data_IF_141510027389
#
_entry.id   IF_141510027389
#
_cell.length_a   1.000
_cell.length_b   1.000
_cell.length_c   1.000
_cell.angle_alpha   90.00
_cell.angle_beta   90.00
_cell.angle_gamma   90.00
#
_symmetry.space_group_name_H-M   'P 1'
#
loop_
_entity.id
_entity.type
_entity.pdbx_description
1 polymer ?
#
# COMPACT_ATOMS: atom_id res chain seq x y z
N UNK A 1 23.19 6.39 52.10
CA UNK A 1 22.31 5.44 51.19
C UNK A 1 22.57 5.81 49.43
N UNK A 2 22.90 4.46 48.76
CA UNK A 2 22.63 5.21 47.15
C UNK A 2 21.04 4.87 46.90
N UNK A 3 20.48 6.16 46.32
CA UNK A 3 19.05 6.31 45.59
C UNK A 3 19.63 5.52 44.36
N UNK A 4 18.30 4.85 43.72
CA UNK A 4 17.88 4.63 42.48
C UNK A 4 16.66 4.86 41.70
N UNK A 5 16.80 5.71 40.60
CA UNK A 5 15.69 6.51 40.32
C UNK A 5 15.40 5.54 38.77
N UNK A 6 13.85 4.75 38.93
CA UNK A 6 13.81 4.28 37.85
C UNK A 6 13.21 5.25 36.38
N UNK A 7 14.60 4.84 35.86
CA UNK A 7 14.28 5.48 34.50
C UNK A 7 13.80 5.08 32.98
N UNK A 8 13.93 3.78 33.35
CA UNK A 8 12.83 2.92 32.66
C UNK A 8 11.77 2.10 33.24
N UNK A 9 10.29 2.69 33.91
CA UNK A 9 9.48 2.25 34.79
C UNK A 9 8.55 1.50 33.91
N UNK A 10 8.22 0.46 33.89
CA UNK A 10 7.25 -0.47 33.40
C UNK A 10 6.13 -0.01 32.73
N UNK A 11 5.58 -0.49 31.61
CA UNK A 11 4.29 0.06 31.34
C UNK A 11 3.04 -0.49 31.53
N UNK A 12 2.44 -0.25 31.96
CA UNK A 12 0.75 -1.12 32.17
C UNK A 12 0.42 -1.04 31.35
N UNK A 13 0.34 0.09 29.94
CA UNK A 13 -0.70 -0.12 28.97
C UNK A 13 0.12 0.50 27.77
N UNK A 14 0.52 0.27 26.46
CA UNK A 14 0.79 0.74 25.61
C UNK A 14 0.63 2.39 25.57
N UNK A 15 1.69 3.24 25.13
CA UNK A 15 1.64 4.69 24.59
C UNK A 15 -0.31 4.49 23.64
N UNK A 16 -0.74 5.46 23.73
CA UNK A 16 -1.65 5.88 22.54
C UNK A 16 -1.35 6.13 21.45
N UNK A 17 -2.03 5.37 20.66
CA UNK A 17 -1.43 5.77 19.41
C UNK A 17 -3.05 6.44 18.54
N UNK A 18 -3.84 6.70 19.38
CA UNK A 18 -4.85 7.39 18.50
C UNK A 18 -5.39 6.70 17.20
N UNK A 19 -6.26 7.19 16.12
CA UNK A 19 -7.11 6.79 15.85
C UNK A 19 -8.18 6.17 15.96
N UNK A 20 -8.95 5.57 14.78
CA UNK A 20 -9.82 5.11 14.48
C UNK A 20 -9.72 3.07 14.95
N UNK A 21 -9.11 2.82 14.08
CA UNK A 21 -9.00 1.44 14.33
C UNK A 21 -7.34 1.62 14.63
N UNK A 22 -6.97 0.33 15.55
CA UNK A 22 -5.86 0.05 16.19
C UNK A 22 -5.64 -1.27 15.30
N UNK A 23 -4.50 -1.44 14.77
CA UNK A 23 -3.75 -2.45 14.47
C UNK A 23 -1.73 -2.88 15.21
N UNK A 24 -2.26 -4.49 15.69
CA UNK A 24 -1.01 -4.34 16.09
C UNK A 24 -0.31 -5.85 15.30
N UNK A 25 1.34 -5.79 15.74
CA UNK A 25 1.79 -6.97 15.74
C UNK A 25 2.59 -7.44 16.38
N UNK A 26 2.30 -8.90 16.72
CA UNK A 26 2.77 -9.43 18.07
C UNK A 26 3.42 -10.88 17.78
N UNK A 27 5.09 -11.19 17.83
CA UNK A 27 5.34 -12.60 17.79
C UNK A 27 5.07 -13.23 19.31
N UNK A 28 4.35 -14.66 19.43
CA UNK A 28 4.14 -14.83 20.40
C UNK A 28 5.31 -16.38 21.52
N UNK A 29 6.30 -16.14 20.62
CA UNK A 29 7.09 -17.01 20.97
C UNK A 29 6.39 -18.34 20.97
N UNK A 30 6.39 -19.16 20.24
CA UNK A 30 5.39 -20.49 19.99
C UNK A 30 5.01 -20.67 20.94
N UNK A 31 3.55 -20.15 20.67
CA UNK A 31 2.27 -19.92 21.41
C UNK A 31 1.37 -21.68 20.86
N UNK A 32 2.01 -22.62 21.54
CA UNK A 32 1.88 -24.08 20.60
C UNK A 32 0.46 -24.88 22.01
N UNK A 33 -0.41 -25.25 21.54
CA UNK A 33 -1.44 -26.12 22.12
C UNK A 33 -1.05 -27.31 22.10
N UNK A 34 0.45 -27.50 21.32
CA UNK A 34 0.65 -29.60 21.45
C UNK A 34 2.00 -29.30 22.71
N UNK A 35 2.22 -29.68 23.59
CA UNK A 35 2.93 -29.68 25.08
C UNK A 35 3.89 -30.60 23.99
N UNK A 36 5.35 -29.73 24.08
CA UNK A 36 6.70 -30.46 23.98
C UNK A 36 7.49 -31.44 24.84
N UNK A 37 7.01 -32.92 24.44
CA UNK A 37 7.64 -33.91 25.11
C UNK A 37 8.67 -34.91 24.56
N UNK A 38 9.37 -34.21 23.64
CA UNK A 38 10.55 -34.32 22.86
C UNK A 38 9.87 -35.63 21.57
N UNK A 39 8.61 -35.61 21.27
CA UNK A 39 8.07 -35.88 20.27
C UNK A 39 7.83 -35.18 18.77
N UNK A 40 8.32 -35.68 17.66
CA UNK A 40 7.59 -35.32 16.48
C UNK A 40 6.69 -35.14 15.91
N UNK A 41 5.47 -34.45 16.58
CA UNK A 41 4.11 -34.55 16.69
C UNK A 41 3.39 -33.46 16.25
N UNK A 42 3.90 -32.46 16.04
CA UNK A 42 4.06 -31.22 15.33
C UNK A 42 4.02 -30.94 14.23
N UNK A 43 3.45 -29.86 13.73
CA UNK A 43 3.17 -29.42 11.91
C UNK A 43 1.93 -30.05 11.28
N UNK A 44 1.91 -29.50 10.04
CA UNK A 44 0.79 -29.74 9.65
C UNK A 44 1.14 -31.46 9.71
N UNK A 45 2.31 -31.69 9.23
CA UNK A 45 2.13 -33.55 9.00
C UNK A 45 2.47 -33.83 10.22
N UNK A 46 2.75 -34.11 11.47
CA UNK A 46 2.69 -34.49 12.51
C UNK A 46 4.02 -34.97 12.45
N UNK A 47 5.26 -34.06 12.22
CA UNK A 47 6.38 -35.05 11.77
C UNK A 47 7.41 -34.26 12.33
N UNK A 48 7.25 -33.17 12.91
CA UNK A 48 8.21 -32.19 13.32
C UNK A 48 8.28 -32.14 14.72
N UNK A 49 9.29 -31.74 15.30
CA UNK A 49 9.56 -30.84 16.83
C UNK A 49 8.03 -30.42 17.17
N UNK A 50 7.88 -30.38 18.84
CA UNK A 50 6.96 -29.39 18.68
C UNK A 50 8.16 -28.15 19.31
N UNK A 51 7.66 -27.00 19.87
CA UNK A 51 8.06 -25.87 19.77
C UNK A 51 6.97 -24.66 21.02
N UNK A 52 7.79 -24.24 21.95
CA UNK A 52 6.60 -24.00 22.56
C UNK A 52 6.82 -24.14 24.10
N UNK A 53 5.75 -24.69 24.90
CA UNK A 53 5.50 -25.25 26.03
C UNK A 53 6.18 -26.73 26.48
N UNK A 54 6.76 -26.70 27.77
CA UNK A 54 7.38 -28.17 27.74
C UNK A 54 6.51 -28.82 29.17
N UNK A 55 5.19 -28.39 29.52
CA UNK A 55 4.28 -28.62 30.30
C UNK A 55 2.86 -27.86 30.14
N UNK A 56 1.90 -28.73 30.72
CA UNK A 56 0.63 -27.73 30.77
C UNK A 56 0.79 -26.87 31.25
N UNK A 57 1.60 -26.46 32.60
CA UNK A 57 1.56 -25.36 33.60
C UNK A 57 2.56 -24.44 32.91
N UNK A 58 3.25 -24.55 32.03
CA UNK A 58 3.57 -23.67 30.94
C UNK A 58 3.09 -22.92 29.91
N UNK A 59 2.37 -23.84 29.42
CA UNK A 59 1.23 -23.46 28.32
C UNK A 59 0.25 -22.48 28.93
N UNK A 60 -0.05 -22.91 30.38
CA UNK A 60 -1.27 -22.23 30.71
C UNK A 60 -1.06 -20.48 31.45
N UNK A 61 0.50 -20.47 31.60
CA UNK A 61 1.50 -19.53 32.45
C UNK A 61 1.48 -18.65 31.12
N UNK A 62 2.21 -18.86 29.95
CA UNK A 62 2.10 -18.14 28.77
C UNK A 62 0.86 -17.59 28.05
N UNK A 63 -0.21 -18.52 27.89
CA UNK A 63 -1.28 -18.34 27.66
C UNK A 63 -2.06 -17.29 28.31
N UNK A 64 -1.76 -17.18 29.83
CA UNK A 64 -2.41 -15.82 30.26
C UNK A 64 -1.67 -14.58 30.40
N UNK A 65 -0.20 -14.82 29.91
CA UNK A 65 0.45 -13.70 29.94
C UNK A 65 0.23 -13.10 28.27
N UNK A 66 0.03 -13.61 27.26
CA UNK A 66 -0.25 -13.24 26.17
C UNK A 66 -1.65 -12.74 25.86
N UNK A 67 -2.40 -13.47 27.05
CA UNK A 67 -4.20 -12.95 26.88
C UNK A 67 -4.20 -11.39 27.39
N UNK A 68 -3.64 -11.28 28.42
CA UNK A 68 -3.50 -10.07 28.94
C UNK A 68 -2.86 -9.12 28.23
N UNK A 69 -1.44 -9.45 27.76
CA UNK A 69 -0.89 -8.59 26.41
C UNK A 69 -2.09 -7.76 25.45
N UNK A 70 -2.73 -9.11 25.02
CA UNK A 70 -3.55 -8.68 24.17
C UNK A 70 -5.25 -8.12 24.13
N UNK A 71 -5.55 -8.25 25.55
CA UNK A 71 -6.79 -7.58 25.76
C UNK A 71 -6.26 -6.28 26.18
N UNK A 72 -5.41 -6.03 26.92
CA UNK A 72 -4.88 -4.28 27.12
C UNK A 72 -3.92 -3.98 25.97
N UNK A 73 -3.81 -4.36 24.89
CA UNK A 73 -3.44 -3.70 23.85
C UNK A 73 -4.53 -3.21 23.12
N UNK A 74 -5.79 -3.95 23.49
CA UNK A 74 -6.87 -3.80 22.86
C UNK A 74 -6.81 -3.15 21.65
N UNK A 75 -6.34 -3.83 20.66
CA UNK A 75 -6.33 -3.39 19.38
C UNK A 75 -7.47 -4.12 18.68
N UNK A 76 -7.87 -3.59 17.12
CA UNK A 76 -8.91 -4.13 16.38
C UNK A 76 -9.09 -5.16 15.39
N UNK A 77 -7.46 -5.15 15.00
CA UNK A 77 -6.75 -6.01 14.58
C UNK A 77 -5.28 -6.52 14.82
N UNK A 78 -5.14 -7.61 14.90
CA UNK A 78 -3.63 -8.06 15.57
C UNK A 78 -3.03 -9.33 14.49
N UNK A 79 -2.30 -9.39 14.27
CA UNK A 79 -0.85 -9.81 13.26
C UNK A 79 -0.41 -11.01 14.27
N UNK A 80 -0.47 -12.32 14.04
CA UNK A 80 0.39 -13.08 15.24
C UNK A 80 1.64 -13.75 14.33
N UNK A 81 2.82 -13.85 15.21
CA UNK A 81 3.40 -14.43 14.68
C UNK A 81 3.98 -15.69 15.57
N UNK A 82 4.72 -16.67 15.21
CA UNK A 82 4.97 -18.12 15.98
C UNK A 82 3.76 -18.62 16.51
N UNK A 83 2.48 -18.57 15.83
CA UNK A 83 1.62 -19.37 16.30
C UNK A 83 1.59 -21.01 15.77
N UNK A 84 1.28 -22.16 16.54
CA UNK A 84 1.49 -23.35 15.82
C UNK A 84 0.33 -23.54 14.86
N UNK A 85 0.91 -24.55 13.73
CA UNK A 85 0.72 -24.60 12.33
C UNK A 85 0.34 -26.14 12.38
N UNK A 86 -0.40 -26.46 12.76
CA UNK A 86 -1.89 -27.96 12.95
C UNK A 86 -2.74 -28.13 12.06
N UNK A 87 -3.52 -28.90 12.02
CA UNK A 87 -4.31 -29.53 10.90
C UNK A 87 -5.66 -29.14 11.74
N UNK A 88 -5.70 -29.28 13.19
CA UNK A 88 -6.90 -29.22 13.90
C UNK A 88 -7.05 -27.47 14.26
N UNK A 89 -6.06 -26.45 14.33
CA UNK A 89 -6.15 -25.05 14.31
C UNK A 89 -6.33 -25.01 15.63
N UNK A 90 -6.17 -25.61 16.93
CA UNK A 90 -6.13 -25.71 17.89
C UNK A 90 -5.77 -24.76 18.70
N UNK A 91 -4.56 -23.97 18.33
CA UNK A 91 -3.75 -23.15 19.33
C UNK A 91 -4.57 -21.60 18.91
N UNK A 92 -4.98 -21.67 17.70
CA UNK A 92 -5.26 -20.21 17.08
C UNK A 92 -7.02 -20.26 18.13
N UNK A 93 -7.56 -21.65 18.09
CA UNK A 93 -9.02 -21.57 18.73
C UNK A 93 -9.08 -21.33 20.00
N UNK A 94 -7.95 -21.48 20.59
CA UNK A 94 -7.23 -21.75 22.13
C UNK A 94 -7.17 -19.98 22.49
N UNK A 95 -6.52 -19.64 22.05
CA UNK A 95 -5.86 -17.77 22.20
C UNK A 95 -7.74 -17.03 22.12
N UNK A 96 -8.60 -17.51 20.59
CA UNK A 96 -9.24 -16.47 20.89
C UNK A 96 -10.95 -17.09 22.04
N UNK A 97 -10.94 -18.10 21.98
CA UNK A 97 -11.22 -18.82 23.53
C UNK A 97 -10.52 -18.28 24.63
N UNK A 98 -9.81 -17.95 25.04
CA UNK A 98 -9.31 -17.13 26.18
C UNK A 98 -9.05 -15.71 26.20
N UNK A 99 -9.37 -15.79 25.11
CA UNK A 99 -9.66 -13.89 24.94
C UNK A 99 -11.02 -13.55 24.78
N UNK A 100 -11.67 -14.23 24.63
CA UNK A 100 -13.44 -13.96 25.01
C UNK A 100 -13.93 -14.30 26.00
N UNK A 101 -13.08 -15.68 26.09
CA UNK A 101 -12.99 -15.72 28.18
C UNK A 101 -13.07 -14.70 29.16
N UNK A 102 -12.04 -13.92 28.73
CA UNK A 102 -11.16 -12.40 29.54
C UNK A 102 -12.58 -11.03 29.26
N UNK A 103 -12.45 -11.17 28.00
CA UNK A 103 -12.85 -9.76 27.16
C UNK A 103 -14.55 -9.90 26.54
N UNK A 104 -15.20 -10.97 27.30
CA UNK A 104 -16.30 -11.39 26.85
C UNK A 104 -16.44 -12.01 25.02
N UNK A 105 -17.84 -12.82 25.51
CA UNK A 105 -17.96 -13.46 24.21
C UNK A 105 -18.24 -13.30 22.73
N UNK A 106 -17.25 -13.02 21.82
CA UNK A 106 -17.99 -12.45 20.99
C UNK A 106 -16.94 -11.06 20.55
N UNK A 107 -16.18 -11.09 21.61
CA UNK A 107 -15.21 -9.72 21.77
C UNK A 107 -13.74 -9.65 20.57
N UNK A 108 -13.96 -11.04 20.19
CA UNK A 108 -12.41 -11.85 19.21
C UNK A 108 -12.83 -12.78 18.15
N UNK A 109 -12.68 -12.61 17.02
CA UNK A 109 -12.69 -13.37 15.82
C UNK A 109 -10.94 -13.79 15.28
N UNK A 110 -10.93 -14.23 14.70
CA UNK A 110 -9.94 -14.63 13.45
C UNK A 110 -10.37 -15.07 12.08
N UNK A 111 -9.43 -14.87 11.25
CA UNK A 111 -8.90 -15.28 9.90
C UNK A 111 -9.11 -16.86 9.89
N UNK A 112 -9.73 -17.71 9.67
CA UNK A 112 -9.62 -18.87 9.63
C UNK A 112 -8.97 -19.35 8.14
N UNK A 113 -7.70 -19.35 8.23
CA UNK A 113 -6.72 -19.60 7.26
C UNK A 113 -6.42 -21.34 7.24
N UNK A 114 -6.43 -21.70 7.92
CA UNK A 114 -6.33 -23.28 8.05
C UNK A 114 -4.45 -23.41 8.55
N UNK A 115 -4.27 -24.83 7.93
CA UNK A 115 -2.97 -24.71 7.23
C UNK A 115 -2.36 -23.86 6.39
N UNK A 116 -1.48 -23.08 6.49
CA UNK A 116 -0.38 -22.46 5.78
C UNK A 116 1.33 -22.63 5.73
N UNK A 117 1.32 -23.16 4.47
CA UNK A 117 3.33 -23.60 4.44
C UNK A 117 3.03 -25.24 4.95
N UNK A 118 4.68 -25.22 5.57
CA UNK A 118 4.65 -26.93 5.69
C UNK A 118 5.85 -26.80 6.82
N UNK A 119 6.06 -25.60 7.95
CA UNK A 119 6.64 -25.44 9.19
C UNK A 119 5.50 -25.91 10.06
N UNK A 120 6.47 -25.91 11.43
CA UNK A 120 5.53 -26.48 12.81
C UNK A 120 4.51 -24.82 13.09
N UNK A 121 5.51 -23.60 12.77
CA UNK A 121 5.25 -22.35 13.20
C UNK A 121 4.40 -21.52 11.62
N UNK A 122 3.01 -21.13 12.07
CA UNK A 122 2.30 -20.17 11.34
C UNK A 122 2.33 -18.63 11.66
N UNK A 123 2.02 -17.67 10.98
CA UNK A 123 1.38 -16.51 11.19
C UNK A 123 -0.44 -16.44 10.96
N UNK A 124 -0.83 -15.88 12.27
CA UNK A 124 -2.27 -15.58 11.93
C UNK A 124 -2.95 -14.04 12.26
N UNK A 125 -4.01 -13.58 11.81
CA UNK A 125 -4.74 -12.75 12.04
C UNK A 125 -6.06 -13.31 13.19
N UNK A 126 -6.39 -12.28 14.13
CA UNK A 126 -7.43 -12.13 15.02
C UNK A 126 -7.70 -10.79 15.04
N UNK A 127 -9.13 -10.11 14.94
CA UNK A 127 -9.73 -8.86 15.07
C UNK A 127 -10.79 -8.82 15.88
N UNK A 128 -11.60 -7.56 16.11
CA UNK A 128 -12.57 -7.38 16.83
C UNK A 128 -13.77 -7.11 16.18
N UNK A 129 -14.65 -7.77 15.54
CA UNK A 129 -15.92 -8.00 15.02
C UNK A 129 -16.78 -7.34 14.93
N UNK A 130 -16.67 -6.14 16.07
CA UNK A 130 -17.48 -4.94 16.64
C UNK A 130 -16.77 -3.62 15.91
N UNK A 131 -15.92 -3.48 15.42
CA UNK A 131 -15.29 -2.21 15.06
C UNK A 131 -14.71 -2.74 13.49
N UNK A 132 -14.14 -4.19 13.16
CA UNK A 132 -13.79 -4.45 11.74
C UNK A 132 -14.23 -5.34 10.91
N UNK A 133 -14.55 -6.02 9.96
CA UNK A 133 -15.25 -7.24 9.04
C UNK A 133 -14.37 -7.40 7.92
N UNK A 134 -13.66 -8.14 8.23
CA UNK A 134 -12.67 -8.95 6.87
C UNK A 134 -13.82 -8.65 5.66
N UNK A 135 -13.33 -8.16 4.33
CA UNK A 135 -13.55 -8.07 3.07
C UNK A 135 -12.99 -8.96 2.44
N UNK A 136 -13.75 -9.28 1.61
CA UNK A 136 -13.69 -10.66 0.46
C UNK A 136 -12.57 -11.42 1.09
N UNK A 137 -11.93 -12.92 0.32
CA UNK A 137 -11.39 -13.73 1.24
C UNK A 137 -9.77 -12.98 1.24
N UNK A 138 -8.99 -14.19 2.07
CA UNK A 138 -7.60 -13.93 2.41
C UNK A 138 -6.72 -14.00 1.10
N UNK A 139 -5.74 -13.83 0.79
CA UNK A 139 -4.86 -14.37 0.36
C UNK A 139 -3.36 -14.73 0.78
N UNK A 140 -2.68 -15.76 0.59
CA UNK A 140 -1.35 -16.49 1.15
C UNK A 140 -0.34 -15.89 -0.11
N UNK A 141 0.70 -15.02 0.57
CA UNK A 141 2.26 -15.63 -0.44
C UNK A 141 3.27 -16.37 0.05
N UNK A 142 3.08 -17.67 -0.79
CA UNK A 142 4.14 -18.52 -0.94
C UNK A 142 4.54 -19.52 -2.04
N UNK A 143 5.67 -19.91 -2.15
CA UNK A 143 6.24 -20.58 -3.49
C UNK A 143 5.85 -20.72 -4.30
N UNK A 144 4.00 -20.94 -4.74
CA UNK A 144 3.17 -21.21 -5.46
C UNK A 144 3.03 -19.93 -5.97
N UNK A 145 3.10 -18.84 -5.65
CA UNK A 145 2.61 -17.75 -6.17
C UNK A 145 3.71 -16.93 -7.22
N UNK A 146 4.49 -16.69 -6.27
CA UNK A 146 6.06 -16.54 -6.29
C UNK A 146 7.69 -17.33 -6.10
N UNK A 147 7.91 -18.14 -7.05
CA UNK A 147 9.21 -18.96 -6.57
C UNK A 147 10.31 -18.23 -5.84
N UNK A 148 10.21 -17.21 -6.03
CA UNK A 148 11.47 -16.80 -4.83
C UNK A 148 11.56 -16.41 -3.72
N UNK A 149 9.90 -16.83 -3.11
CA UNK A 149 9.29 -16.92 -1.69
C UNK A 149 9.55 -18.22 -1.47
N UNK A 150 11.04 -18.82 -0.48
CA UNK A 150 10.90 -19.82 0.01
C UNK A 150 10.29 -20.28 1.16
N UNK A 151 9.25 -20.75 0.46
CA UNK A 151 8.18 -20.98 2.24
C UNK A 151 8.78 -22.37 3.11
N UNK A 152 9.59 -22.75 2.22
CA UNK A 152 10.44 -23.87 3.66
C UNK A 152 11.16 -23.09 4.30
N UNK A 153 11.57 -21.69 4.28
CA UNK A 153 12.22 -20.93 4.92
C UNK A 153 11.77 -19.90 5.75
N UNK A 154 10.88 -18.77 5.16
CA UNK A 154 10.32 -18.12 5.09
C UNK A 154 8.74 -18.81 5.70
N UNK A 155 7.55 -17.92 6.02
CA UNK A 155 6.43 -18.72 6.61
C UNK A 155 5.63 -17.90 5.97
N UNK A 156 4.81 -18.53 4.85
CA UNK A 156 3.95 -17.67 4.20
C UNK A 156 3.35 -16.88 4.37
N UNK A 157 2.87 -15.28 3.50
CA UNK A 157 2.40 -14.42 4.48
C UNK A 157 0.86 -14.60 4.15
N UNK A 158 0.26 -14.21 5.11
CA UNK A 158 -1.06 -13.78 4.98
C UNK A 158 -1.88 -12.72 5.29
N UNK A 159 -2.86 -12.18 3.89
CA UNK A 159 -3.16 -11.17 3.78
C UNK A 159 -4.42 -10.99 3.90
N UNK A 160 -5.37 -9.81 4.55
CA UNK A 160 -6.39 -9.92 5.01
C UNK A 160 -6.93 -7.98 4.68
N UNK A 161 -7.81 -8.01 3.94
CA UNK A 161 -8.65 -7.15 4.25
C UNK A 161 -9.32 -7.19 4.74
N UNK A 162 -9.16 -5.52 5.52
CA UNK A 162 -10.41 -5.57 6.66
C UNK A 162 -11.40 -3.70 6.24
N UNK A 163 -12.72 -4.19 6.50
CA UNK A 163 -13.46 -2.94 6.73
C UNK A 163 -13.50 -2.06 8.13
N UNK A 164 -13.35 -1.10 7.86
CA UNK A 164 -13.65 -0.30 9.20
C UNK A 164 -15.37 -0.24 9.10
N UNK A 165 -16.15 -0.82 10.67
CA UNK A 165 -17.39 -0.97 10.23
C UNK A 165 -18.36 0.27 10.54
N UNK A 166 -17.77 1.40 10.88
CA UNK A 166 -18.26 2.58 10.94
C UNK A 166 -18.44 3.54 9.62
N UNK A 167 -17.54 3.32 9.12
CA UNK A 167 -17.47 4.23 8.13
C UNK A 167 -16.88 3.61 6.21
N UNK A 168 -17.27 2.49 6.43
CA UNK A 168 -16.70 1.41 5.22
C UNK A 168 -15.18 1.48 4.50
N UNK A 169 -14.58 2.07 5.19
CA UNK A 169 -13.08 2.20 4.73
C UNK A 169 -11.68 1.03 4.89
N UNK A 170 -11.59 0.54 3.98
CA UNK A 170 -11.00 -0.79 3.67
C UNK A 170 -9.24 -0.34 4.20
N UNK A 171 -8.59 -1.26 4.44
CA UNK A 171 -7.31 -1.44 5.04
C UNK A 171 -6.56 -3.23 4.99
N UNK A 172 -5.35 -3.20 4.17
CA UNK A 172 -5.00 -4.40 3.88
C UNK A 172 -3.70 -4.73 4.22
N UNK A 173 -4.06 -5.81 5.77
CA UNK A 173 -3.00 -6.21 6.65
C UNK A 173 -2.12 -7.73 6.18
N UNK A 174 -1.32 -7.14 6.03
CA UNK A 174 -0.26 -8.62 5.30
C UNK A 174 0.52 -8.58 6.29
N UNK A 175 0.71 -10.22 6.90
CA UNK A 175 1.51 -10.37 8.15
C UNK A 175 2.58 -11.66 7.91
N UNK A 176 3.96 -11.36 8.28
CA UNK A 176 4.94 -11.55 7.80
C UNK A 176 5.53 -12.45 9.22
N UNK A 177 6.70 -13.73 8.82
CA UNK A 177 7.31 -14.22 9.98
C UNK A 177 8.63 -14.75 8.66
N UNK A 178 9.39 -14.15 8.25
CA UNK A 178 10.48 -14.16 7.54
C UNK A 178 11.89 -14.99 8.11
N UNK A 179 12.55 -15.32 7.22
CA UNK A 179 13.59 -16.61 7.62
C UNK A 179 14.59 -16.00 8.67
N UNK A 180 14.87 -16.79 10.42
CA UNK A 180 15.65 -16.21 10.86
C UNK A 180 17.36 -16.62 10.82
N UNK A 181 17.95 -15.62 11.31
CA UNK A 181 19.49 -15.21 11.17
C UNK A 181 20.30 -16.08 11.94
N UNK A 182 19.87 -17.49 12.71
CA UNK A 182 20.14 -18.22 13.71
C UNK A 182 20.54 -19.06 12.98
N UNK A 183 20.59 -19.79 11.73
CA UNK A 183 21.04 -20.90 11.10
C UNK A 183 21.63 -20.15 9.65
N UNK A 184 22.45 -20.76 8.92
CA UNK A 184 23.08 -20.55 7.73
C UNK A 184 22.03 -20.81 6.57
N UNK A 185 21.73 -20.07 5.71
CA UNK A 185 21.13 -20.77 4.67
C UNK A 185 22.20 -20.98 3.09
N UNK A 186 21.27 -22.11 2.33
CA UNK A 186 22.24 -22.73 1.31
C UNK A 186 22.80 -21.63 0.51
N UNK A 187 24.10 -21.40 0.13
CA UNK A 187 24.46 -20.34 -0.72
C UNK A 187 23.86 -18.70 -0.23
N UNK A 188 23.99 -18.82 1.24
CA UNK A 188 23.81 -17.42 1.66
C UNK A 188 23.84 -17.54 3.24
N UNK A 189 25.37 -17.67 3.45
CA UNK A 189 25.77 -17.39 4.63
C UNK A 189 25.77 -15.76 5.44
N UNK A 190 25.98 -16.01 6.97
CA UNK A 190 26.86 -15.00 7.42
C UNK A 190 27.75 -14.23 6.48
N UNK A 191 28.00 -13.04 6.07
CA UNK A 191 29.34 -12.55 5.45
C UNK A 191 29.68 -11.47 6.75
N UNK A 192 29.57 -11.56 8.15
CA UNK A 192 30.35 -10.39 8.22
C UNK A 192 29.56 -9.22 8.11
N UNK A 193 28.94 -8.34 7.43
CA UNK A 193 28.63 -7.33 7.01
C UNK A 193 27.66 -6.55 8.00
N UNK A 194 26.68 -7.71 9.19
CA UNK A 194 26.02 -6.89 10.25
C UNK A 194 24.31 -7.11 9.45
N UNK A 195 24.34 -8.29 8.32
CA UNK A 195 23.12 -8.37 7.78
C UNK A 195 22.69 -9.86 8.61
N UNK A 196 23.45 -10.88 8.73
CA UNK A 196 23.80 -12.23 9.48
C UNK A 196 22.79 -13.14 8.17
N UNK A 197 22.92 -14.37 8.71
CA UNK A 197 22.47 -15.41 7.81
C UNK A 197 21.59 -15.47 7.36
N UNK A 198 21.71 -16.23 5.92
CA UNK A 198 19.94 -15.88 5.28
C UNK A 198 19.74 -14.46 4.75
N UNK A 199 20.69 -13.76 4.71
CA UNK A 199 20.31 -12.28 4.45
C UNK A 199 19.30 -12.25 2.64
N UNK A 200 20.13 -12.78 1.84
CA UNK A 200 19.16 -13.01 0.13
C UNK A 200 18.38 -13.46 0.24
N UNK A 201 17.78 -14.17 1.28
CA UNK A 201 16.98 -15.63 1.31
C UNK A 201 15.41 -14.27 1.45
N UNK A 202 16.06 -13.71 2.23
CA UNK A 202 15.19 -12.21 3.42
C UNK A 202 14.52 -11.20 2.14
N UNK A 203 15.92 -11.03 1.17
CA UNK A 203 15.49 -9.32 0.41
C UNK A 203 14.54 -10.66 -0.90
N UNK A 204 14.67 -11.73 -1.01
CA UNK A 204 14.31 -12.24 -2.27
C UNK A 204 12.68 -12.39 -1.87
N UNK A 205 12.14 -12.62 -0.67
CA UNK A 205 10.67 -12.81 0.01
C UNK A 205 10.28 -11.86 -0.02
N UNK A 206 10.66 -10.42 0.70
CA UNK A 206 10.33 -9.17 0.50
C UNK A 206 10.80 -8.65 -0.58
N UNK A 207 11.26 -8.76 -1.94
CA UNK A 207 10.51 -8.71 -3.33
C UNK A 207 9.21 -9.53 -3.55
N UNK A 208 9.49 -10.32 -3.52
CA UNK A 208 8.14 -11.14 -3.30
C UNK A 208 6.79 -10.46 -2.76
N UNK A 209 6.79 -10.24 -1.63
CA UNK A 209 6.12 -9.44 -0.86
C UNK A 209 5.02 -8.16 -1.32
N UNK A 210 6.24 -7.10 -1.94
CA UNK A 210 6.04 -6.12 -2.47
C UNK A 210 5.46 -6.03 -3.96
N UNK A 211 5.90 -7.41 -4.88
CA UNK A 211 5.41 -7.68 -5.90
C UNK A 211 3.90 -8.01 -5.97
N UNK A 212 3.71 -8.57 -4.81
CA UNK A 212 2.75 -9.70 -4.64
C UNK A 212 1.26 -8.54 -4.26
N UNK A 213 1.84 -7.70 -2.96
CA UNK A 213 0.67 -6.80 -2.90
C UNK A 213 0.22 -5.63 -4.20
N UNK A 214 1.36 -5.13 -4.44
CA UNK A 214 1.35 -4.83 -6.30
C UNK A 214 -0.15 -5.11 -7.31
N UNK A 215 -0.27 -6.28 -6.67
CA UNK A 215 -1.22 -7.08 -7.65
C UNK A 215 -2.67 -7.16 -7.15
N UNK A 216 -2.79 -6.20 -5.97
CA UNK A 216 -4.08 -6.25 -4.99
C UNK A 216 -4.83 -7.49 -5.38
N UNK A 217 -3.78 -8.59 -3.90
CA UNK A 217 -4.03 -10.12 -3.98
C UNK A 217 -5.77 -10.35 -3.25
N UNK A 218 -5.99 -9.42 -2.63
CA UNK A 218 -7.79 -9.38 -1.89
C UNK A 218 -8.85 -9.14 -2.73
N UNK A 219 -8.55 -8.16 -3.80
CA UNK A 219 -9.06 -7.39 -4.59
C UNK A 219 -9.95 -6.14 -3.93
N UNK A 220 -9.14 -5.86 -3.26
CA UNK A 220 -9.70 -4.89 -2.28
C UNK A 220 -10.07 -3.72 -3.04
N UNK A 221 -9.49 -3.41 -3.89
CA UNK A 221 -9.66 -2.12 -4.99
C UNK A 221 -9.00 -0.78 -4.27
N UNK A 222 -8.22 -0.77 -3.06
CA UNK A 222 -7.70 0.07 -2.73
C UNK A 222 -6.22 0.12 -2.39
N UNK A 223 -5.12 0.41 -2.58
CA UNK A 223 -3.71 0.56 -2.21
C UNK A 223 -2.92 0.93 -0.42
N UNK A 224 -3.62 0.35 0.19
CA UNK A 224 -4.00 0.55 1.53
C UNK A 224 -3.42 -0.59 2.36
N UNK A 225 -2.21 -0.28 1.90
CA UNK A 225 -1.44 -1.78 2.84
C UNK A 225 -0.55 -1.17 3.90
N UNK A 226 -0.87 -2.43 5.04
CA UNK A 226 -0.07 -2.14 6.24
C UNK A 226 0.69 -3.77 6.45
N UNK A 227 1.84 -3.63 6.15
CA UNK A 227 3.20 -4.64 6.01
C UNK A 227 3.38 -4.81 7.75
N UNK A 228 3.44 -5.77 8.36
CA UNK A 228 3.30 -6.17 9.94
C UNK A 228 3.86 -7.35 9.99
N UNK A 229 4.99 -7.61 10.76
CA UNK A 229 5.25 -9.17 11.51
C UNK A 229 7.01 -9.20 11.34
N UNK A 230 7.18 -9.91 12.39
CA UNK A 230 9.14 -10.40 12.59
C UNK A 230 9.57 -10.45 10.66
N UNK A 231 10.33 -9.43 10.03
CA UNK A 231 10.79 -9.51 9.10
C UNK A 231 12.03 -10.21 9.41
N UNK A 232 12.36 -10.92 10.62
CA UNK A 232 13.94 -11.11 10.56
C UNK A 232 14.90 -9.96 10.85
N UNK A 233 14.59 -8.27 10.20
CA UNK A 233 15.88 -7.89 9.56
C UNK A 233 15.64 -6.43 10.63
N UNK A 234 17.07 -6.08 10.92
CA UNK A 234 17.33 -4.86 11.50
C UNK A 234 16.98 -3.97 10.43
N UNK A 235 16.48 -2.45 10.70
CA UNK A 235 15.83 -1.37 10.20
C UNK A 235 16.77 -0.92 8.69
N UNK A 236 17.69 -0.83 8.94
CA UNK A 236 18.78 -1.03 7.81
C UNK A 236 19.79 -1.89 7.06
N UNK A 237 18.60 -3.27 7.43
CA UNK A 237 19.37 -4.25 6.27
C UNK A 237 18.47 -4.31 4.92
N UNK A 238 19.16 -5.03 4.37
CA UNK A 238 18.68 -4.94 2.50
C UNK A 238 16.74 -5.31 2.70
N UNK A 239 16.39 -6.17 2.86
CA UNK A 239 15.24 -6.67 3.19
C UNK A 239 13.96 -5.78 3.40
N UNK A 240 14.73 -4.72 4.58
CA UNK A 240 13.84 -3.47 4.56
C UNK A 240 14.38 -2.64 3.36
N UNK A 241 15.25 -2.16 3.47
CA UNK A 241 15.68 -0.99 2.46
C UNK A 241 14.43 -1.68 1.15
N UNK A 242 14.61 -2.95 0.83
CA UNK A 242 13.72 -3.51 -0.64
C UNK A 242 12.84 -2.99 -0.42
N UNK A 243 12.01 -3.32 0.85
CA UNK A 243 10.46 -2.68 0.92
C UNK A 243 10.24 -1.55 0.64
N UNK A 244 11.28 -0.17 1.38
CA UNK A 244 11.17 0.73 1.39
C UNK A 244 11.31 0.96 -0.26
N UNK A 245 12.08 0.91 -0.84
CA UNK A 245 12.67 0.91 -2.72
C UNK A 245 11.24 0.88 -2.85
N UNK A 246 10.08 -0.11 -2.58
CA UNK A 246 9.28 0.18 -3.53
C UNK A 246 7.81 0.79 -2.85
N UNK A 247 8.15 1.79 -2.37
CA UNK A 247 7.55 2.79 -1.88
C UNK A 247 6.79 2.95 -0.57
N UNK A 248 7.02 1.89 0.32
CA UNK A 248 6.54 1.87 1.67
C UNK A 248 7.51 2.62 2.47
N UNK A 249 6.68 2.80 3.90
CA UNK A 249 7.91 3.64 4.68
C UNK A 249 7.68 2.62 6.21
N UNK A 250 9.07 2.86 6.92
CA UNK A 250 9.13 2.25 8.01
C UNK A 250 8.51 3.18 9.03
N UNK A 251 7.26 2.63 9.95
CA UNK A 251 6.55 4.02 10.62
C UNK A 251 7.26 4.02 11.89
N UNK A 252 8.12 2.86 12.45
CA UNK A 252 8.73 2.80 13.29
C UNK A 252 9.95 3.68 13.57
N UNK A 253 10.78 3.52 12.43
CA UNK A 253 11.82 4.76 12.16
C UNK A 253 10.87 6.33 12.26
N UNK A 254 9.90 6.31 11.52
CA UNK A 254 9.58 7.66 11.17
C UNK A 254 8.69 8.08 12.41
N UNK A 255 8.17 7.46 13.38
CA UNK A 255 7.40 7.76 14.48
C UNK A 255 8.28 7.66 16.12
N UNK A 256 9.04 7.15 16.13
CA UNK A 256 9.92 6.84 17.46
C UNK A 256 11.70 6.92 17.12
N UNK A 257 11.82 6.68 15.59
CA UNK A 257 13.27 7.41 15.38
C UNK A 257 14.17 6.29 15.57
N UNK A 258 15.42 6.90 15.82
CA UNK A 258 16.95 6.13 15.37
C UNK A 258 17.27 5.37 17.05
N UNK A 259 16.41 5.15 18.08
CA UNK A 259 16.72 4.78 19.60
C UNK A 259 15.53 3.57 19.71
N UNK A 260 14.67 3.56 18.47
CA UNK A 260 13.34 2.63 18.53
C UNK A 260 14.18 1.44 18.65
N UNK A 261 13.33 0.81 19.33
CA UNK A 261 13.82 -1.25 19.58
C UNK A 261 12.38 -2.08 20.41
N UNK A 262 12.66 -2.97 19.69
CA UNK A 262 11.67 -3.98 20.31
C UNK A 262 11.79 -5.74 20.83
N UNK A 263 13.69 -5.51 20.38
CA UNK A 263 14.09 -6.67 20.39
C UNK A 263 15.35 -7.01 20.83
N UNK A 264 15.79 -7.36 21.99
CA UNK A 264 17.22 -7.69 22.41
C UNK A 264 18.28 -9.56 21.90
N UNK A 265 19.26 -8.88 21.74
CA UNK A 265 20.26 -9.97 21.27
C UNK A 265 21.24 -9.76 21.37
N UNK A 266 22.23 -10.89 22.36
CA UNK A 266 23.90 -10.85 22.37
C UNK A 266 24.21 -9.14 22.87
N UNK A 267 23.17 -8.53 23.72
CA UNK A 267 23.27 -7.64 24.60
C UNK A 267 22.89 -6.26 23.43
N UNK A 268 22.73 -6.92 21.98
CA UNK A 268 22.54 -5.81 20.90
C UNK A 268 21.05 -5.57 21.36
N UNK A 269 20.29 -3.85 20.93
CA UNK A 269 18.76 -3.55 20.66
C UNK A 269 18.72 -2.65 19.60
N UNK A 270 17.42 -3.38 19.49
CA UNK A 270 16.72 -2.54 18.28
C UNK A 270 15.37 -3.10 17.62
N UNK A 271 15.05 -3.06 16.33
CA UNK A 271 13.55 -4.00 16.17
C UNK A 271 13.65 -5.14 14.97
N UNK A 272 12.83 -6.21 14.96
CA UNK A 272 12.74 -7.03 13.95
C UNK A 272 11.85 -6.81 13.35
N UNK A 273 10.62 -6.87 14.49
CA UNK A 273 8.96 -6.74 13.99
C UNK A 273 8.79 -5.12 13.38
N UNK A 274 8.19 -5.54 12.33
CA UNK A 274 7.97 -3.86 11.20
C UNK A 274 6.99 -3.30 11.62
N UNK A 275 6.36 -2.15 11.23
CA UNK A 275 5.31 -1.51 10.40
C UNK A 275 5.56 -0.90 9.62
N UNK A 276 5.09 -1.21 8.46
CA UNK A 276 5.59 -0.66 6.89
C UNK A 276 4.56 0.06 5.99
N UNK A 277 3.99 1.10 6.19
CA UNK A 277 2.78 1.56 5.44
C UNK A 277 3.51 2.07 4.01
N UNK A 278 2.32 1.33 2.56
CA UNK A 278 1.96 2.06 1.70
C UNK A 278 1.97 3.70 1.32
N UNK A 279 2.05 4.08 0.62
CA UNK A 279 2.24 5.67 0.47
C UNK A 279 0.93 6.08 0.47
N UNK A 280 -0.36 4.99 0.37
CA UNK A 280 -1.74 5.87 0.50
C UNK A 280 -2.55 5.48 1.82
N UNK A 281 -1.92 4.57 2.08
CA UNK A 281 -1.91 4.44 3.77
C UNK A 281 -1.21 5.52 4.82
N UNK A 282 -0.45 5.91 4.62
CA UNK A 282 0.68 6.67 5.47
C UNK A 282 0.13 8.07 5.98
N UNK A 283 -0.57 9.03 5.14
CA UNK A 283 -1.15 9.66 5.70
C UNK A 283 -2.29 9.48 6.75
N UNK A 284 -2.66 8.01 6.51
CA UNK A 284 -4.39 7.52 7.32
C UNK A 284 -3.51 7.38 8.72
N UNK A 285 -2.19 6.95 9.14
CA UNK A 285 -1.26 6.49 10.04
C UNK A 285 -1.63 7.76 11.76
N UNK A 286 -2.10 8.04 12.34
CA UNK A 286 -1.90 8.74 13.66
C UNK A 286 -0.68 8.33 14.26
N UNK A 287 -0.15 7.49 14.59
CA UNK A 287 1.21 7.57 15.67
C UNK A 287 1.55 5.54 15.83
N UNK A 288 2.82 5.27 15.90
CA UNK A 288 3.19 3.93 15.60
C UNK A 288 3.70 3.87 17.42
N UNK A 289 3.52 3.01 18.19
CA UNK A 289 4.25 2.75 19.16
C UNK A 289 4.67 1.03 19.68
N UNK A 290 6.11 0.62 20.02
CA UNK A 290 6.65 -0.81 20.47
C UNK A 290 6.18 -0.63 22.16
N UNK A 291 5.48 -1.64 22.46
CA UNK A 291 5.39 -1.41 23.99
C UNK A 291 6.15 -2.84 24.60
N UNK A 292 7.21 -1.79 25.57
CA UNK A 292 8.09 -2.29 25.92
C UNK A 292 7.68 -3.43 27.21
N UNK A 293 7.13 -4.68 26.99
CA UNK A 293 6.53 -5.84 27.77
C UNK A 293 7.42 -6.61 27.56
N UNK A 294 8.71 -6.98 26.73
CA UNK A 294 9.40 -8.37 26.54
C UNK A 294 10.69 -7.69 26.52
N UNK A 295 10.94 -7.41 25.39
CA UNK A 295 12.69 -6.95 25.19
C UNK A 295 13.06 -6.62 26.10
N UNK A 296 12.92 -5.75 27.02
CA UNK A 296 13.34 -5.14 28.98
C UNK A 296 13.38 -6.05 29.51
N UNK A 297 12.38 -7.14 29.76
CA UNK A 297 12.81 -8.02 30.44
C UNK A 297 13.43 -9.19 30.53
N UNK A 298 14.06 -9.63 31.67
CA UNK A 298 15.29 -10.58 32.00
C UNK A 298 14.37 -12.30 31.76
N UNK A 299 14.63 -12.85 31.16
CA UNK A 299 14.48 -14.38 30.51
C UNK A 299 13.64 -14.92 31.84
N UNK A 300 14.24 -14.68 33.10
CA UNK A 300 14.20 -15.39 34.62
C UNK A 300 12.49 -15.40 35.07
N UNK A 301 11.97 -14.25 34.13
CA UNK A 301 10.49 -13.85 33.99
C UNK A 301 9.42 -14.40 32.98
N UNK A 302 10.25 -14.87 32.12
CA UNK A 302 9.44 -16.23 31.46
C UNK A 302 8.17 -16.99 32.19
N UNK A 303 7.28 -17.64 31.34
CA UNK A 303 6.63 -18.91 31.84
C UNK A 303 7.34 -19.85 32.05
N UNK A 304 8.25 -20.17 31.77
CA UNK A 304 9.12 -21.28 31.71
C UNK A 304 9.59 -21.83 33.24
N UNK A 305 9.67 -23.21 33.49
CA UNK A 305 9.49 -23.52 34.92
C UNK A 305 11.09 -24.29 34.95
N UNK A 306 11.48 -24.56 33.94
CA UNK A 306 13.27 -24.92 33.84
C UNK A 306 13.92 -24.57 34.79
N UNK A 307 15.23 -25.11 35.29
CA UNK A 307 16.28 -24.37 35.62
C UNK A 307 15.66 -23.02 37.12
N UNK A 308 14.65 -23.00 37.56
CA UNK A 308 14.11 -22.34 38.59
C UNK A 308 13.48 -23.54 39.68
N UNK A 309 14.17 -22.78 41.03
CA UNK A 309 13.52 -23.95 42.17
C UNK A 309 12.22 -23.13 42.51
N UNK A 310 11.14 -24.59 43.40
CA UNK A 310 10.14 -24.41 43.49
C UNK A 310 9.65 -22.72 44.29
N UNK A 311 10.27 -22.26 44.90
CA UNK A 311 10.57 -20.44 45.14
C UNK A 311 10.37 -19.99 44.14
N UNK A 312 11.31 -19.77 42.73
CA UNK A 312 11.75 -18.84 42.01
C UNK A 312 10.38 -19.44 40.98
N UNK A 313 9.81 -20.39 40.78
CA UNK A 313 8.73 -20.26 40.22
C UNK A 313 7.44 -19.94 40.84
N UNK A 314 7.36 -19.52 42.01
CA UNK A 314 6.15 -18.43 42.58
C UNK A 314 6.63 -17.08 42.60
N UNK A 315 7.87 -16.35 42.92
CA UNK A 315 8.25 -15.32 42.53
C UNK A 315 8.90 -14.71 41.62
N UNK A 316 9.27 -15.28 40.81
CA UNK A 316 9.45 -14.74 39.31
C UNK A 316 8.12 -14.65 38.17
N UNK A 317 7.57 -15.93 38.28
CA UNK A 317 6.34 -15.92 37.39
C UNK A 317 5.26 -14.55 38.08
N UNK A 318 4.61 -13.68 37.02
CA UNK A 318 3.53 -13.15 37.15
C UNK A 318 2.32 -13.00 36.10
N UNK A 319 1.31 -12.86 36.48
CA UNK A 319 0.10 -13.24 35.13
C UNK A 319 0.47 -11.92 34.26
N UNK A 320 1.23 -10.89 34.45
CA UNK A 320 1.16 -9.45 33.87
C UNK A 320 1.68 -9.94 32.34
N UNK A 321 1.75 -8.87 31.35
CA UNK A 321 1.95 -8.68 30.04
C UNK A 321 3.93 -9.12 29.99
N UNK A 322 4.34 -8.64 30.72
CA UNK A 322 5.25 -8.71 31.09
C UNK A 322 6.13 -10.04 30.84
N UNK A 323 7.54 -10.15 29.56
CA UNK A 323 7.99 -11.59 29.40
C UNK A 323 7.10 -12.48 28.85
N UNK A 324 5.76 -12.08 28.16
CA UNK A 324 5.06 -13.33 27.63
C UNK A 324 5.61 -13.79 26.07
N UNK A 325 6.57 -12.77 25.75
CA UNK A 325 7.41 -13.35 24.74
C UNK A 325 9.17 -12.58 24.55
N UNK A 326 10.01 -13.02 23.86
CA UNK A 326 11.02 -12.04 23.38
C UNK A 326 11.21 -11.13 22.83
N UNK A 327 10.31 -10.61 21.85
CA UNK A 327 9.47 -9.77 21.51
C UNK A 327 8.32 -8.48 21.82
N UNK A 328 8.96 -7.38 21.50
CA UNK A 328 8.20 -6.46 21.81
C UNK A 328 6.60 -6.41 20.76
N UNK A 329 5.03 -5.89 21.25
CA UNK A 329 4.47 -6.00 19.97
C UNK A 329 4.41 -4.37 19.75
N UNK A 330 4.33 -3.97 19.00
CA UNK A 330 4.22 -2.84 17.68
C UNK A 330 3.01 -2.90 17.39
N UNK A 331 2.31 -2.06 17.74
CA UNK A 331 0.71 -1.10 17.87
C UNK A 331 0.69 0.23 16.68
N UNK A 332 -0.30 0.40 15.69
CA UNK A 332 -0.29 1.14 15.13
C UNK A 332 -1.81 1.89 14.87
N UNK A 333 -1.60 3.36 15.10
CA UNK A 333 -2.52 3.44 15.19
C UNK A 333 -3.22 4.40 13.81
N UNK A 334 -4.92 4.32 13.25
CA UNK A 334 -5.19 4.41 11.76
C UNK A 334 -6.45 4.91 11.84
N UNK A 335 -6.55 6.42 10.92
CA UNK A 335 -7.75 6.63 11.38
C UNK A 335 -7.79 7.25 9.51
N UNK A 336 -8.93 6.14 9.67
CA UNK A 336 -9.07 5.51 8.15
C UNK A 336 -10.40 6.53 7.44
N UNK A 337 -9.74 6.97 5.98
CA UNK A 337 -10.81 8.37 6.07
C UNK A 337 -11.71 8.27 4.38
N UNK A 338 -12.50 8.16 4.03
CA UNK A 338 -12.74 8.20 2.68
C UNK A 338 -11.99 8.55 1.69
N UNK A 339 -11.52 7.80 0.72
CA UNK A 339 -10.59 8.41 -0.33
C UNK A 339 -11.30 9.18 -0.95
N UNK A 340 -10.56 10.79 -0.65
CA UNK A 340 -10.93 11.74 -1.46
C UNK A 340 -10.85 11.38 -2.99
N UNK A 341 -11.43 10.83 -3.93
CA UNK A 341 -11.41 10.80 -5.01
C UNK A 341 -11.60 12.66 -5.67
N UNK A 342 -10.67 13.43 -6.22
CA UNK A 342 -11.08 14.51 -6.65
C UNK A 342 -11.23 14.55 -8.08
N UNK A 343 -12.53 14.58 -8.60
CA UNK A 343 -12.75 15.14 -10.26
C UNK A 343 -11.68 15.39 -10.69
N UNK A 344 -11.23 15.43 -12.08
CA UNK A 344 -10.52 16.06 -12.87
C UNK A 344 -10.84 16.40 -14.42
N UNK A 345 -11.05 16.99 -14.68
CA UNK A 345 -11.43 17.40 -16.29
C UNK A 345 -10.29 17.57 -17.36
N UNK A 346 -9.84 17.46 -18.56
CA UNK A 346 -8.52 17.88 -19.62
C UNK A 346 -9.06 17.42 -20.68
N UNK A 347 -9.13 18.92 -21.46
CA UNK A 347 -9.13 19.52 -22.76
C UNK A 347 -8.62 18.33 -23.71
N UNK A 348 -9.08 17.45 -24.50
CA UNK A 348 -8.17 16.16 -25.38
C UNK A 348 -8.29 17.25 -26.70
N UNK A 349 -8.98 17.50 -26.92
CA UNK A 349 -8.97 18.38 -28.43
C UNK A 349 -9.75 20.08 -28.24
N UNK A 350 -9.44 20.94 -28.80
CA UNK A 350 -7.98 21.00 -29.70
C UNK A 350 -6.99 20.76 -28.41
N UNK A 351 -5.79 20.67 -29.23
CA UNK A 351 -4.91 20.58 -28.40
C UNK A 351 -4.05 22.31 -27.77
N UNK A 352 -3.01 22.60 -26.97
CA UNK A 352 -2.21 23.27 -26.56
C UNK A 352 -1.61 23.56 -27.96
N UNK A 353 -1.31 25.04 -28.33
CA UNK A 353 -1.10 25.90 -29.51
C UNK A 353 -1.38 25.69 -31.13
N UNK A 354 -2.93 24.69 -30.88
CA UNK A 354 -3.40 24.32 -31.76
C UNK A 354 -3.70 25.46 -33.14
N UNK A 355 -3.65 25.71 -34.84
CA UNK A 355 -4.05 26.60 -35.59
C UNK A 355 -5.24 26.53 -36.12
N UNK A 356 -6.04 27.15 -36.32
CA UNK A 356 -7.22 27.16 -37.17
C UNK A 356 -7.87 28.16 -38.48
N UNK A 357 -8.24 27.88 -39.50
CA UNK A 357 -8.08 28.96 -40.39
C UNK A 357 -9.70 28.84 -41.08
N UNK A 358 -9.87 30.22 -40.83
CA UNK A 358 -11.54 30.88 -41.34
C UNK A 358 -11.28 30.62 -43.10
N UNK A 359 -12.27 29.56 -43.47
CA UNK A 359 -12.04 29.23 -45.26
C UNK A 359 -13.38 30.20 -45.90
N UNK A 360 -14.32 30.67 -44.96
CA UNK A 360 -15.37 31.38 -45.32
C UNK A 360 -16.42 32.06 -43.97
N UNK A 361 -16.80 32.98 -43.74
CA UNK A 361 -17.44 33.83 -42.69
C UNK A 361 -16.19 34.38 -42.13
N UNK A 362 -16.69 34.50 -40.91
CA UNK A 362 -15.75 35.83 -39.67
C UNK A 362 -15.33 34.62 -38.71
N UNK A 363 -15.67 33.69 -38.72
CA UNK A 363 -15.21 32.30 -37.48
C UNK A 363 -15.16 30.65 -38.44
N UNK A 364 -14.62 30.37 -37.08
CA UNK A 364 -14.36 29.08 -37.48
C UNK A 364 -15.13 28.27 -36.04
N UNK A 365 -15.89 26.99 -36.65
CA UNK A 365 -16.27 26.17 -35.93
C UNK A 365 -14.95 24.75 -35.50
N UNK A 366 -14.63 24.81 -34.10
CA UNK A 366 -13.92 24.21 -33.62
C UNK A 366 -14.47 23.28 -32.30
N UNK A 367 -14.37 21.83 -32.51
CA UNK A 367 -14.65 20.84 -31.56
C UNK A 367 -13.96 20.66 -30.15
N UNK A 368 -14.49 20.86 -29.10
CA UNK A 368 -13.86 21.03 -28.14
C UNK A 368 -14.43 19.45 -27.26
N UNK A 369 -13.32 18.52 -27.25
CA UNK A 369 -13.67 17.54 -26.60
C UNK A 369 -12.90 17.65 -25.32
N UNK A 370 -13.23 16.57 -24.18
CA UNK A 370 -12.91 16.58 -22.88
C UNK A 370 -12.98 14.91 -22.40
N UNK A 371 -11.96 14.58 -21.61
CA UNK A 371 -12.17 13.65 -20.72
C UNK A 371 -12.34 13.89 -19.12
N UNK A 372 -12.78 12.82 -18.82
CA UNK A 372 -12.84 13.19 -16.93
C UNK A 372 -12.12 12.09 -15.93
N UNK A 373 -11.75 12.29 -14.77
CA UNK A 373 -11.41 11.06 -13.67
C UNK A 373 -12.67 11.53 -12.87
N UNK A 374 -12.85 10.55 -12.35
CA UNK A 374 -13.85 10.05 -11.14
C UNK A 374 -14.79 11.00 -11.07
N UNK A 375 -15.49 11.22 -12.57
CA UNK A 375 -16.48 12.32 -12.93
C UNK A 375 -17.28 11.62 -13.92
N UNK A 376 -18.97 11.10 -13.55
CA UNK A 376 -19.45 10.86 -15.12
C UNK A 376 -20.43 12.04 -15.31
N UNK A 377 -20.49 12.57 -16.67
CA UNK A 377 -20.69 13.10 -17.21
C UNK A 377 -22.06 12.30 -18.01
N UNK A 378 -23.74 12.41 -17.56
CA UNK A 378 -24.31 13.58 -17.16
C UNK A 378 -24.90 13.22 -15.66
N UNK A 379 -24.28 11.83 -15.00
CA UNK A 379 -25.15 11.48 -13.48
C UNK A 379 -24.04 12.56 -12.36
N UNK A 380 -23.00 12.52 -12.24
CA UNK A 380 -22.16 13.13 -11.28
C UNK A 380 -22.28 14.52 -11.79
N UNK A 381 -22.46 15.21 -12.73
CA UNK A 381 -22.86 17.15 -13.09
C UNK A 381 -22.71 16.84 -14.22
N UNK A 382 -21.85 18.11 -15.01
CA UNK A 382 -21.97 18.63 -16.11
C UNK A 382 -20.71 19.75 -16.33
N UNK A 383 -20.08 19.52 -17.60
CA UNK A 383 -18.99 20.77 -17.32
C UNK A 383 -19.22 21.90 -17.85
N UNK A 384 -18.81 23.53 -17.24
CA UNK A 384 -18.55 24.38 -18.07
C UNK A 384 -17.59 25.08 -19.32
N UNK A 385 -18.32 25.14 -20.28
CA UNK A 385 -16.84 25.97 -21.37
C UNK A 385 -16.70 27.37 -20.68
N UNK A 386 -15.62 27.97 -20.87
CA UNK A 386 -15.32 29.14 -20.54
C UNK A 386 -14.47 29.50 -21.89
N UNK A 387 -14.34 30.72 -22.40
CA UNK A 387 -13.71 31.28 -23.46
C UNK A 387 -13.14 33.03 -23.29
N UNK A 388 -11.72 32.97 -23.11
CA UNK A 388 -11.14 34.32 -22.82
C UNK A 388 -11.55 34.67 -21.14
N UNK A 389 -11.88 33.92 -20.48
CA UNK A 389 -12.57 34.03 -19.27
C UNK A 389 -13.81 34.32 -19.12
N UNK A 390 -15.05 34.39 -20.44
CA UNK A 390 -16.43 34.39 -20.23
C UNK A 390 -16.91 33.44 -20.30
N UNK A 391 -17.71 33.05 -19.25
CA UNK A 391 -18.73 31.65 -19.28
C UNK A 391 -19.66 31.89 -20.53
N UNK A 392 -19.80 30.30 -21.52
CA UNK A 392 -20.04 30.01 -22.66
C UNK A 392 -21.47 29.45 -22.10
N UNK A 393 -21.68 28.53 -21.18
CA UNK A 393 -22.44 27.55 -20.86
C UNK A 393 -22.40 25.98 -20.41
N UNK A 394 -23.44 25.35 -19.79
CA UNK A 394 -23.18 24.15 -19.19
C UNK A 394 -23.10 23.26 -20.75
N UNK A 395 -22.25 21.81 -20.70
CA UNK A 395 -22.23 21.21 -21.50
C UNK A 395 -22.68 19.73 -21.18
N UNK A 396 -23.20 19.06 -21.11
CA UNK A 396 -23.79 17.94 -20.50
C UNK A 396 -23.66 15.88 -21.25
N UNK A 397 -22.79 16.93 -22.21
CA UNK A 397 -22.17 15.84 -23.25
C UNK A 397 -20.18 15.98 -23.00
N UNK A 398 -19.59 14.73 -23.60
CA UNK A 398 -17.98 14.60 -23.42
C UNK A 398 -17.67 15.60 -24.80
N UNK A 399 -18.38 16.64 -25.34
CA UNK A 399 -18.07 17.13 -26.27
C UNK A 399 -19.34 18.43 -27.06
N UNK A 400 -18.60 19.38 -27.70
CA UNK A 400 -19.19 20.26 -27.71
C UNK A 400 -18.22 21.07 -29.09
N UNK A 401 -19.03 22.14 -29.68
CA UNK A 401 -18.38 23.21 -30.76
C UNK A 401 -18.48 24.44 -29.75
N UNK A 402 -17.23 25.12 -30.48
CA UNK A 402 -17.06 26.79 -30.52
C UNK A 402 -17.05 27.44 -31.92
N UNK A 403 -17.71 28.38 -31.63
CA UNK A 403 -17.10 29.59 -32.88
C UNK A 403 -16.09 30.37 -32.77
N UNK A 404 -14.77 30.51 -32.81
CA UNK A 404 -14.15 31.75 -33.00
C UNK A 404 -13.75 32.36 -33.63
N UNK A 405 -13.33 33.56 -33.53
CA UNK A 405 -13.21 34.52 -34.73
C UNK A 405 -11.56 34.69 -35.15
N UNK A 406 -10.96 35.31 -35.56
CA UNK A 406 -9.61 35.82 -35.98
C UNK A 406 -9.04 35.99 -34.39
N UNK A 407 -8.26 35.35 -34.47
CA UNK A 407 -7.16 35.89 -32.91
C UNK A 407 -6.96 34.52 -32.35
N UNK A 408 -6.05 34.96 -31.30
CA UNK A 408 -6.04 34.20 -30.11
C UNK A 408 -6.82 33.68 -28.72
N UNK A 409 -7.13 32.43 -28.69
CA UNK A 409 -7.91 32.61 -27.92
C UNK A 409 -7.99 31.39 -26.94
N UNK A 410 -8.82 31.34 -25.42
CA UNK A 410 -8.24 30.82 -24.35
C UNK A 410 -9.09 29.92 -23.78
N UNK A 411 -9.40 28.47 -24.26
CA UNK A 411 -10.51 27.41 -24.12
C UNK A 411 -10.16 27.15 -22.69
N UNK A 412 -11.47 26.97 -21.86
CA UNK A 412 -10.98 26.01 -20.34
C UNK A 412 -12.47 25.35 -20.01
N UNK A 413 -12.14 24.34 -19.61
CA UNK A 413 -13.52 23.50 -19.12
C UNK A 413 -13.53 23.38 -17.41
N UNK A 414 -14.37 23.44 -16.82
CA UNK A 414 -14.86 23.62 -15.33
C UNK A 414 -16.05 22.59 -15.07
N UNK A 415 -15.83 21.58 -14.05
CA UNK A 415 -16.52 21.00 -13.52
C UNK A 415 -17.27 21.28 -12.27
N UNK A 416 -18.82 20.72 -12.54
CA UNK A 416 -19.80 21.19 -11.66
C UNK A 416 -20.69 19.86 -11.47
N UNK A 417 -21.18 19.97 -10.22
CA UNK A 417 -22.26 19.55 -9.62
C UNK A 417 -23.69 19.46 -10.48
N UNK A 418 -24.75 18.68 -10.29
CA UNK A 418 -26.07 18.88 -11.26
C UNK A 418 -26.96 20.14 -10.78
N UNK A 419 -26.41 20.61 -9.32
CA UNK A 419 -26.62 22.34 -8.60
C UNK A 419 -25.79 23.06 -9.22
N UNK A 420 -24.83 23.03 -9.99
CA UNK A 420 -24.17 24.07 -10.61
C UNK A 420 -23.29 24.63 -9.25
N UNK A 421 -22.62 24.02 -8.60
CA UNK A 421 -21.68 24.09 -7.88
C UNK A 421 -20.63 23.69 -8.19
N UNK A 422 -19.67 24.64 -8.48
CA UNK A 422 -18.19 24.63 -8.85
C UNK A 422 -17.36 23.16 -8.04
N UNK A 423 -16.75 22.25 -9.16
CA UNK A 423 -16.16 21.57 -8.32
C UNK A 423 -14.49 21.97 -8.58
N UNK A 424 -14.20 23.15 -8.62
CA UNK A 424 -12.95 23.33 -9.13
C UNK A 424 -12.10 22.38 -10.20
N UNK A 425 -10.99 23.23 -10.71
CA UNK A 425 -10.04 22.52 -11.62
C UNK A 425 -10.58 23.01 -13.00
N UNK A 426 -10.38 23.63 -14.04
CA UNK A 426 -10.11 24.47 -15.11
C UNK A 426 -8.64 24.04 -15.99
N UNK A 427 -9.11 22.71 -16.90
CA UNK A 427 -8.02 22.21 -17.48
C UNK A 427 -7.89 23.72 -18.98
N UNK A 428 -7.07 23.99 -19.02
CA UNK A 428 -7.07 25.24 -20.10
C UNK A 428 -6.18 25.09 -21.74
N UNK A 429 -6.37 25.37 -22.48
CA UNK A 429 -5.60 25.85 -23.94
C UNK A 429 -6.01 27.14 -24.94
N UNK A 430 -4.90 26.93 -25.27
CA UNK A 430 -4.75 28.42 -26.07
C UNK A 430 -4.70 27.88 -27.77
N UNK A 431 -5.78 28.31 -28.32
CA UNK A 431 -5.88 28.14 -30.15
C UNK A 431 -5.39 29.39 -30.83
N UNK A 432 -4.72 29.60 -31.81
CA UNK A 432 -5.02 30.77 -32.93
C UNK A 432 -5.46 30.36 -34.05
N UNK A 433 -6.61 31.29 -34.27
CA UNK A 433 -7.55 31.52 -35.75
C UNK A 433 -6.60 32.26 -36.44
N UNK A 434 -6.81 31.86 -37.71
CA UNK A 434 -6.60 32.78 -38.81
C UNK A 434 -6.88 33.21 -40.11
N UNK A 435 -7.09 34.05 -40.58
CA UNK A 435 -7.97 34.07 -42.18
C UNK A 435 -6.76 33.78 -43.55
N UNK A 436 -7.53 33.04 -44.35
CA UNK A 436 -6.56 32.96 -45.19
C UNK A 436 -6.56 33.59 -46.09
N UNK A 437 -5.02 34.38 -46.73
CA UNK A 437 -4.99 35.61 -47.19
C UNK A 437 -5.54 35.22 -48.26
N UNK A 438 -6.26 36.13 -48.99
CA UNK A 438 -7.49 36.08 -50.32
C UNK A 438 -6.34 36.63 -51.37
N UNK A 439 -5.60 35.88 -51.79
CA UNK A 439 -5.13 35.97 -53.31
C UNK A 439 -5.66 36.75 -54.25
N UNK A 440 -5.46 38.02 -54.17
CA UNK A 440 -6.19 38.34 -56.00
C UNK A 440 -5.72 37.28 -57.25
N UNK A 441 -6.80 37.01 -57.76
CA UNK A 441 -6.63 35.91 -58.92
C UNK A 441 -6.83 37.35 -59.79
N UNK A 442 -5.42 37.45 -60.44
CA UNK A 442 -5.41 38.71 -61.57
C UNK A 442 -5.39 38.03 -63.14
N UNK A 443 -6.43 37.84 -63.75
CA UNK A 443 -6.18 37.20 -64.66
C UNK A 443 -5.55 38.32 -65.75
N UNK A 444 -4.25 38.01 -66.36
CA UNK A 444 -3.64 38.48 -67.04
C UNK A 444 -4.03 38.27 -68.66
N UNK A 445 -4.41 38.88 -69.27
CA UNK A 445 -5.02 39.07 -70.31
C UNK A 445 -3.89 39.12 -71.39
N UNK A 446 -3.28 38.29 -71.67
CA UNK A 446 -2.13 38.74 -73.16
C UNK A 446 -2.63 38.96 -74.13
N UNK A 447 -2.14 39.90 -74.97
CA UNK A 447 -3.12 40.21 -76.60
C UNK A 447 -2.55 38.78 -77.18
N UNK A 448 -3.11 38.17 -78.01
CA UNK A 448 -2.18 37.17 -79.21
C UNK A 448 -1.69 38.32 -80.23
N UNK A 449 -0.56 38.31 -80.40
CA UNK A 449 0.17 38.83 -81.71
C UNK A 449 0.24 37.49 -82.50
N UNK A 450 -0.58 37.59 -83.45
CA UNK A 450 -0.45 36.52 -84.59
C UNK A 450 0.17 37.03 -85.79
N UNK A 451 1.59 36.42 -86.00
CA UNK A 451 2.56 36.90 -87.61
C UNK A 451 1.44 36.57 -88.69
N UNK A 452 1.96 37.02 -90.18
CA UNK A 452 1.47 36.17 -90.79
C UNK A 452 2.37 35.31 -91.79
N UNK A 453 2.09 34.18 -91.82
CA UNK A 453 3.38 33.14 -92.82
C UNK A 453 3.60 33.96 -93.52
N UNK A 454 4.91 33.31 -93.97
CA UNK A 454 5.56 33.86 -95.39
C UNK A 454 5.27 32.80 -96.20
N UNK A 455 4.88 32.67 -97.67
CA UNK A 455 4.38 32.25 -98.50
C UNK A 455 5.49 30.75 -98.44
N UNK A 456 4.74 29.30 -97.93
CA UNK A 456 4.81 28.30 -98.93
C UNK A 456 4.82 27.11 -97.46
N UNK A 457 4.05 26.58 -97.78
CA UNK A 457 4.54 25.06 -96.71
C UNK A 457 3.82 25.54 -95.08
N UNK A 458 2.74 24.87 -94.93
CA UNK A 458 2.31 24.49 -93.71
C UNK A 458 2.65 24.90 -92.55
N UNK A 459 2.51 25.80 -91.60
CA UNK A 459 2.65 26.16 -90.42
C UNK A 459 2.12 25.75 -89.07
N UNK A 460 2.35 24.60 -88.57
CA UNK A 460 1.80 24.34 -87.16
C UNK A 460 1.67 25.24 -86.13
N UNK A 461 0.96 25.88 -85.42
CA UNK A 461 0.98 26.89 -83.70
C UNK A 461 2.17 26.11 -83.34
N UNK A 462 3.19 26.19 -82.69
CA UNK A 462 3.96 25.62 -81.53
C UNK A 462 3.76 27.13 -80.72
N UNK A 463 3.22 25.94 -78.85
CA UNK A 463 3.10 26.78 -77.94
C UNK A 463 4.04 26.54 -77.21
N UNK A 464 5.03 27.49 -77.21
CA UNK A 464 6.00 27.86 -76.15
C UNK A 464 5.71 28.42 -74.71
N UNK A 465 5.84 26.85 -74.15
CA UNK A 465 5.43 27.62 -72.63
C UNK A 465 5.95 28.23 -72.20
N UNK A 466 6.03 29.79 -71.78
CA UNK A 466 7.05 30.58 -70.85
C UNK A 466 6.27 30.85 -69.40
N UNK A 467 7.46 30.12 -68.85
CA UNK A 467 7.79 30.11 -67.44
C UNK A 467 6.70 31.21 -66.67
N UNK A 468 6.20 30.72 -65.68
CA UNK A 468 5.95 32.14 -64.50
C UNK A 468 7.32 33.12 -64.34
N UNK A 469 7.17 34.42 -64.42
CA UNK A 469 8.51 34.84 -63.93
C UNK A 469 7.85 35.03 -62.57
N UNK A 470 9.16 34.26 -61.67
CA UNK A 470 9.21 34.80 -60.11
C UNK A 470 9.13 36.21 -59.98
N UNK A 471 8.43 36.73 -59.31
CA UNK A 471 8.88 38.27 -58.51
C UNK A 471 9.30 38.28 -57.37
N UNK A 472 9.89 39.28 -57.56
CA UNK A 472 11.39 39.32 -55.80
C UNK A 472 10.32 39.97 -54.79
N UNK A 473 11.18 39.72 -53.83
CA UNK A 473 11.04 40.03 -52.80
C UNK A 473 9.91 41.28 -52.08
N UNK A 474 9.59 41.25 -51.21
CA UNK A 474 9.84 42.71 -49.86
C UNK A 474 9.27 41.25 -48.57
#
# INVERSE_FOLDING_TARGET
>A
PVTFEPTNARSETPIDVGGSIKVASFNVLNYFSTIDTGAAICGPSQNMECRGADSAEEFERQRTKIINAIVTMNADIIGLMEMENHVTDAALQDLVQGLNDVAGAGTYAYVNSGVIGTDAIKVALIYQPANVTPSGDYAILDSSVDPGFIDTLNRPVLIQTFAENATGELVTVAVNHLKSKGSACSGDPDLGDGQGNCNLTRVAAAQALVTYLATDPTNSGVDRYLIIGDLNSYAMEDPIQTIEAAGYTNLISLFQGADAYGYSFDGQWGYLDHALASADLLPLVTAVTDWHINSDEPVSLDYNVEYKTANQQIILYGEEPYRASDHDPVIIGLELQPVVVTPTVEIVTPMDGDVFTITSGTAVSIPVTITTTNFVIPDDGHWHLWIDGSHVGPVMDYMTTVELSEGTHVISAELRTPDHVSLGIVDTVTVTVTTEPTTPEYMLYLPLIVKPAETGATAVPQFESRTPLQKPVL
#
